data_IF_390929363242
#
_entry.id   IF_390929363242
#
_cell.length_a   1.000
_cell.length_b   1.000
_cell.length_c   1.000
_cell.angle_alpha   90.00
_cell.angle_beta   90.00
_cell.angle_gamma   90.00
#
_symmetry.space_group_name_H-M   'P 1'
#
loop_
_entity.id
_entity.type
_entity.pdbx_description
1 polymer ?
#
# COMPACT_ATOMS: atom_id res chain seq x y z
N UNK A 1 -16.46 -4.16 48.55
CA UNK A 1 -16.83 -3.56 46.74
C UNK A 1 -15.79 -3.32 46.24
N UNK A 2 -15.02 -4.15 45.85
CA UNK A 2 -15.17 -4.59 44.67
C UNK A 2 -14.83 -3.62 43.22
N UNK A 3 -13.45 -3.06 43.41
CA UNK A 3 -12.16 -3.01 42.26
C UNK A 3 -11.18 -3.59 42.17
N UNK A 4 -11.04 -4.33 41.79
CA UNK A 4 -10.02 -5.41 41.47
C UNK A 4 -10.00 -6.06 40.14
N UNK A 5 -11.02 -5.83 39.43
CA UNK A 5 -11.21 -6.24 38.15
C UNK A 5 -11.10 -5.86 36.70
N UNK A 6 -10.68 -4.65 36.62
CA UNK A 6 -10.54 -3.77 35.34
C UNK A 6 -8.93 -3.71 34.87
N UNK A 7 -7.98 -4.22 35.65
CA UNK A 7 -6.33 -4.41 35.47
C UNK A 7 -6.14 -5.37 34.76
N UNK A 8 -6.79 -6.40 35.34
CA UNK A 8 -6.75 -7.72 34.67
C UNK A 8 -7.05 -8.19 33.55
N UNK A 9 -7.74 -7.33 33.21
CA UNK A 9 -9.13 -7.82 31.55
C UNK A 9 -8.22 -7.17 30.55
N UNK A 10 -7.82 -5.82 30.54
CA UNK A 10 -6.52 -5.15 29.70
C UNK A 10 -5.34 -6.16 29.61
N UNK A 11 -4.93 -6.74 30.70
CA UNK A 11 -3.41 -7.32 30.61
C UNK A 11 -3.71 -8.68 30.25
N UNK A 12 -4.44 -9.48 30.13
CA UNK A 12 -5.53 -10.20 29.63
C UNK A 12 -5.13 -10.13 28.03
N UNK A 13 -5.98 -9.46 27.71
CA UNK A 13 -6.50 -9.25 25.97
C UNK A 13 -4.97 -8.63 25.68
N UNK A 14 -3.90 -8.12 26.31
CA UNK A 14 -2.60 -7.90 25.95
C UNK A 14 -1.65 -9.05 25.52
N UNK A 15 -1.73 -9.74 26.21
CA UNK A 15 -1.37 -11.16 26.94
C UNK A 15 -1.66 -12.21 25.56
N UNK A 16 -2.79 -12.06 25.13
CA UNK A 16 -4.01 -12.92 24.40
C UNK A 16 -3.65 -12.38 23.00
N UNK A 17 -3.27 -11.58 22.53
CA UNK A 17 -2.43 -10.96 21.64
C UNK A 17 -0.95 -11.28 20.98
N UNK A 18 -0.36 -11.03 22.36
CA UNK A 18 1.24 -12.02 22.11
C UNK A 18 1.41 -13.11 22.02
N UNK A 19 0.59 -13.90 22.63
CA UNK A 19 0.70 -14.84 22.84
C UNK A 19 0.00 -15.79 21.22
N UNK A 20 -1.38 -15.20 20.37
CA UNK A 20 -1.14 -14.95 19.37
C UNK A 20 -0.56 -14.62 18.37
N UNK A 21 0.31 -13.23 18.40
CA UNK A 21 1.68 -13.07 17.65
C UNK A 21 2.69 -14.23 17.74
N UNK A 22 2.91 -14.57 18.70
CA UNK A 22 4.12 -15.75 19.17
C UNK A 22 3.51 -17.13 18.60
N UNK A 23 2.00 -17.65 18.38
CA UNK A 23 1.52 -18.78 18.08
C UNK A 23 1.83 -18.60 16.39
N UNK A 24 1.45 -17.53 15.73
CA UNK A 24 1.72 -17.34 14.78
C UNK A 24 3.05 -16.98 13.90
N UNK A 25 4.06 -16.81 14.86
CA UNK A 25 5.40 -17.12 14.73
C UNK A 25 6.27 -17.85 14.78
N UNK A 26 5.65 -18.69 15.52
CA UNK A 26 6.05 -20.13 15.94
C UNK A 26 5.40 -21.13 14.69
N UNK A 27 5.97 -20.77 13.65
CA UNK A 27 5.46 -21.97 12.77
C UNK A 27 6.70 -23.40 13.13
N UNK A 28 5.82 -24.25 12.93
CA UNK A 28 6.75 -25.92 13.25
C UNK A 28 7.08 -25.57 12.16
N UNK A 29 8.62 -25.85 11.91
CA UNK A 29 9.50 -26.35 10.65
C UNK A 29 8.96 -27.67 10.16
N UNK A 30 7.73 -27.80 9.48
CA UNK A 30 6.89 -29.10 9.13
C UNK A 30 8.16 -29.55 7.99
N UNK A 31 8.68 -30.97 8.80
CA UNK A 31 9.70 -31.57 7.73
C UNK A 31 8.93 -31.98 6.31
N UNK A 32 8.83 -31.98 5.03
CA UNK A 32 8.15 -32.19 4.34
C UNK A 32 8.21 -33.89 3.82
N UNK A 33 7.27 -34.73 4.24
CA UNK A 33 7.06 -35.99 3.48
C UNK A 33 7.29 -35.56 1.57
N UNK A 34 8.36 -36.11 1.18
CA UNK A 34 8.18 -35.57 -0.61
C UNK A 34 7.02 -36.82 -1.73
N UNK A 35 5.80 -36.90 -0.94
CA UNK A 35 5.48 -38.09 -1.84
C UNK A 35 3.76 -37.48 -2.03
N UNK A 36 3.49 -36.08 -1.97
CA UNK A 36 2.35 -35.94 -2.43
C UNK A 36 2.33 -34.54 -3.50
N UNK A 37 3.51 -34.42 -4.26
CA UNK A 37 3.60 -33.47 -5.02
C UNK A 37 3.05 -34.01 -6.36
N UNK A 38 2.13 -34.77 -6.83
CA UNK A 38 1.15 -35.19 -8.01
C UNK A 38 0.06 -34.78 -7.90
N UNK A 39 -0.83 -33.30 -7.32
CA UNK A 39 -1.69 -32.65 -7.14
C UNK A 39 -1.12 -31.91 -8.48
N UNK A 40 -1.94 -32.37 -9.50
CA UNK A 40 -2.46 -31.44 -10.47
C UNK A 40 -1.69 -29.78 -10.82
N UNK A 41 -0.76 -29.48 -11.22
CA UNK A 41 -0.74 -27.84 -11.19
C UNK A 41 -1.31 -27.07 -12.02
N UNK A 42 -2.76 -26.87 -11.63
CA UNK A 42 -3.29 -26.23 -12.66
C UNK A 42 -2.32 -25.14 -12.76
N UNK A 43 -2.17 -24.72 -13.94
CA UNK A 43 -1.21 -23.56 -14.83
C UNK A 43 -2.02 -22.26 -14.57
N UNK A 44 -2.34 -21.45 -13.44
CA UNK A 44 -2.88 -20.45 -13.09
C UNK A 44 -2.36 -19.50 -14.29
N UNK A 45 -3.45 -19.01 -14.82
CA UNK A 45 -2.49 -17.76 -15.64
C UNK A 45 -2.81 -16.38 -15.22
N UNK A 46 -1.75 -16.20 -14.36
CA UNK A 46 -1.85 -14.84 -14.15
C UNK A 46 -1.85 -13.56 -14.56
N UNK A 47 -1.63 -13.88 -15.87
CA UNK A 47 -1.28 -12.49 -16.54
C UNK A 47 -2.52 -10.89 -16.40
N UNK A 48 -3.65 -11.78 -16.53
CA UNK A 48 -4.78 -10.86 -16.85
C UNK A 48 -4.98 -9.68 -14.65
N UNK A 49 -4.88 -10.63 -14.11
CA UNK A 49 -4.86 -10.22 -12.63
C UNK A 49 -4.18 -9.25 -12.60
N UNK A 50 -2.76 -9.48 -13.25
CA UNK A 50 -1.74 -8.84 -12.98
C UNK A 50 -1.84 -7.43 -13.36
N UNK A 51 -2.08 -7.55 -14.45
CA UNK A 51 -2.51 -6.16 -15.57
C UNK A 51 -3.10 -5.54 -14.70
N UNK A 52 -5.06 -6.17 -14.58
CA UNK A 52 -5.68 -5.25 -13.79
C UNK A 52 -4.87 -4.43 -12.41
N UNK A 53 -4.50 -5.84 -11.71
CA UNK A 53 -4.03 -4.86 -10.24
C UNK A 53 -3.20 -3.29 -10.46
N UNK A 54 -1.87 -3.75 -11.50
CA UNK A 54 -1.30 -2.67 -11.81
C UNK A 54 -1.96 -1.43 -12.06
N UNK A 55 -2.88 -1.66 -13.23
CA UNK A 55 -4.00 -0.82 -13.82
C UNK A 55 -4.69 0.02 -12.40
N UNK A 56 -5.17 -0.56 -11.46
CA UNK A 56 -5.73 -0.46 -10.18
C UNK A 56 -5.04 0.63 -9.56
N UNK A 57 -3.64 -0.14 -9.04
CA UNK A 57 -2.56 0.60 -8.22
C UNK A 57 -2.12 1.58 -9.11
N UNK A 58 -2.07 1.96 -10.23
CA UNK A 58 -1.43 2.88 -11.22
C UNK A 58 -2.54 4.07 -11.20
N UNK A 59 -3.38 3.86 -11.19
CA UNK A 59 -5.05 4.86 -10.90
C UNK A 59 -4.84 4.82 -9.96
N UNK A 60 -5.20 4.65 -8.83
CA UNK A 60 -5.05 5.28 -7.57
C UNK A 60 -4.02 5.79 -6.65
N UNK A 61 -3.02 5.70 -7.47
CA UNK A 61 -2.00 6.85 -7.19
C UNK A 61 -2.22 8.34 -7.81
N UNK A 62 -3.02 8.29 -9.25
CA UNK A 62 -2.88 9.60 -10.16
C UNK A 62 -3.91 9.91 -9.65
N UNK A 63 -5.23 9.84 -9.46
CA UNK A 63 -6.77 9.94 -9.15
C UNK A 63 -6.16 10.75 -7.94
N UNK A 64 -5.77 10.92 -6.73
CA UNK A 64 -5.68 11.65 -5.54
C UNK A 64 -4.78 12.62 -6.33
N UNK A 65 -3.85 12.64 -7.11
CA UNK A 65 -2.52 13.28 -7.14
C UNK A 65 -3.72 14.50 -8.13
N UNK A 66 -4.62 14.14 -9.12
CA UNK A 66 -5.70 14.77 -9.83
C UNK A 66 -6.43 15.80 -9.19
N UNK A 67 -6.83 15.57 -7.86
CA UNK A 67 -7.74 15.67 -6.81
C UNK A 67 -6.84 17.07 -6.14
N UNK A 68 -5.75 17.08 -5.61
CA UNK A 68 -4.33 17.98 -5.02
C UNK A 68 -4.71 19.05 -5.71
N UNK A 69 -4.06 19.05 -7.46
CA UNK A 69 -4.38 20.14 -8.08
C UNK A 69 -5.15 20.93 -8.47
N UNK A 70 -6.72 20.20 -8.24
CA UNK A 70 -8.24 20.87 -8.04
C UNK A 70 -8.48 20.44 -9.59
N UNK A 71 -8.15 19.52 -10.44
CA UNK A 71 -8.73 19.05 -11.83
C UNK A 71 -9.88 18.04 -11.86
N UNK A 72 -10.38 17.33 -10.57
CA UNK A 72 -11.36 16.88 -10.51
C UNK A 72 -12.47 17.67 -9.91
N UNK A 73 -12.17 18.85 -9.63
CA UNK A 73 -13.99 20.35 -9.21
C UNK A 73 -12.79 21.14 -8.25
N UNK A 74 -13.70 22.08 -7.57
CA UNK A 74 -13.22 22.92 -6.69
C UNK A 74 -13.63 21.91 -5.26
N UNK A 75 -12.77 22.30 -4.07
CA UNK A 75 -13.23 22.08 -2.92
C UNK A 75 -14.25 21.54 -2.21
N UNK A 76 -15.20 20.52 -1.61
CA UNK A 76 -16.29 20.34 -1.49
C UNK A 76 -17.22 20.20 -2.49
N UNK A 77 -16.58 19.94 -3.53
CA UNK A 77 -17.60 19.28 -4.43
C UNK A 77 -17.79 17.79 -4.65
N UNK A 78 -18.84 17.10 -5.13
CA UNK A 78 -18.98 15.79 -4.81
C UNK A 78 -18.20 14.61 -5.48
N UNK A 79 -17.56 14.13 -4.81
CA UNK A 79 -16.34 13.21 -4.78
C UNK A 79 -14.96 13.84 -5.10
N UNK A 80 -15.07 14.76 -4.48
CA UNK A 80 -13.39 15.59 -4.34
C UNK A 80 -13.04 15.35 -2.65
N UNK A 81 -12.17 14.92 -2.28
CA UNK A 81 -11.20 15.42 -1.32
C UNK A 81 -10.64 16.33 -0.61
N UNK A 82 -9.65 16.74 -1.41
CA UNK A 82 -9.05 17.82 -1.14
C UNK A 82 -9.36 18.93 -1.82
N UNK A 83 -9.64 18.77 -3.38
CA UNK A 83 -9.86 19.89 -4.08
C UNK A 83 -8.96 21.10 -4.44
N UNK A 84 -8.19 21.47 -3.59
CA UNK A 84 -6.85 22.57 -3.66
C UNK A 84 -5.56 21.95 -2.78
N UNK A 85 -4.55 22.89 -3.46
CA UNK A 85 -3.05 22.63 -2.83
C UNK A 85 -3.60 22.79 -0.63
N UNK A 86 -3.62 23.72 -0.70
CA UNK A 86 -3.88 24.22 0.64
C UNK A 86 -4.57 23.13 1.49
N UNK A 87 -6.05 22.01 1.34
CA UNK A 87 -6.61 22.01 2.06
C UNK A 87 -5.63 20.35 2.19
N UNK A 88 -5.28 20.02 1.27
CA UNK A 88 -4.15 18.79 1.20
C UNK A 88 -2.88 19.60 2.11
N UNK A 89 -2.48 20.03 2.02
CA UNK A 89 -1.05 20.60 3.11
C UNK A 89 -1.97 20.73 4.56
N UNK A 90 -2.83 21.26 4.67
CA UNK A 90 -3.64 21.62 6.00
C UNK A 90 -4.00 19.88 7.00
N UNK A 91 -4.70 19.43 5.88
CA UNK A 91 -4.67 17.72 6.12
C UNK A 91 -3.92 17.17 6.35
N UNK A 92 -2.71 17.38 5.54
CA UNK A 92 -1.31 16.55 5.83
C UNK A 92 -0.73 16.90 7.23
N UNK A 93 -0.97 18.09 7.50
CA UNK A 93 -0.10 18.84 8.75
C UNK A 93 -1.97 18.45 10.42
N UNK A 94 -2.70 18.07 9.60
CA UNK A 94 -3.37 17.53 11.01
C UNK A 94 -3.22 16.07 11.04
N UNK A 95 -2.26 15.38 10.36
CA UNK A 95 -1.61 13.94 10.04
C UNK A 95 -0.44 13.87 10.75
N UNK A 96 0.38 15.03 10.50
CA UNK A 96 1.88 15.06 11.21
C UNK A 96 1.45 16.68 12.28
N UNK A 97 1.02 16.67 13.08
CA UNK A 97 1.51 17.49 14.16
C UNK A 97 2.53 17.98 15.11
N UNK A 98 3.64 17.09 14.24
CA UNK A 98 4.91 17.25 14.86
C UNK A 98 5.46 17.99 13.98
N UNK A 99 4.84 18.61 12.94
CA UNK A 99 5.46 18.95 11.91
C UNK A 99 4.94 20.72 11.46
N UNK A 100 5.83 21.78 11.43
CA UNK A 100 5.27 23.02 10.95
C UNK A 100 4.68 22.84 9.70
N UNK A 101 3.34 23.52 9.19
CA UNK A 101 3.12 23.75 7.59
C UNK A 101 3.96 23.73 6.39
N UNK A 102 5.35 24.64 6.75
CA UNK A 102 5.73 24.38 5.63
C UNK A 102 6.71 23.38 5.59
N UNK A 103 7.07 22.43 6.71
CA UNK A 103 7.52 21.33 6.26
C UNK A 103 6.93 20.00 5.70
N UNK A 104 4.78 20.52 6.61
CA UNK A 104 4.17 19.37 5.83
C UNK A 104 4.22 19.94 4.24
N UNK A 105 4.11 20.92 3.73
CA UNK A 105 4.50 20.94 2.61
C UNK A 105 4.87 20.44 1.60
N UNK A 106 6.36 20.45 1.81
CA UNK A 106 7.59 19.80 1.13
C UNK A 106 7.49 18.74 1.49
N UNK A 107 6.60 17.89 2.16
CA UNK A 107 6.64 16.16 2.61
C UNK A 107 5.47 15.92 1.78
N UNK A 108 4.97 16.37 1.54
CA UNK A 108 3.78 16.43 0.95
C UNK A 108 3.95 16.65 -1.00
N UNK A 109 4.54 17.34 -1.37
CA UNK A 109 5.36 17.85 -2.43
C UNK A 109 6.06 16.76 -2.85
N UNK A 110 6.75 16.06 -1.90
CA UNK A 110 7.54 14.90 -2.66
C UNK A 110 7.02 13.83 -2.36
N UNK A 111 6.23 13.68 -1.69
CA UNK A 111 5.18 12.38 -1.91
C UNK A 111 4.09 12.44 -2.90
N UNK A 112 3.29 13.84 -3.38
CA UNK A 112 2.77 13.92 -4.56
C UNK A 112 3.64 13.30 -5.99
N UNK A 113 4.71 14.06 -5.99
CA UNK A 113 5.87 13.30 -6.97
C UNK A 113 6.34 12.07 -7.27
N UNK A 114 6.17 11.59 -5.84
CA UNK A 114 6.91 10.02 -5.98
C UNK A 114 5.66 9.19 -6.11
N UNK A 115 4.16 9.63 -5.81
CA UNK A 115 3.05 8.90 -6.04
C UNK A 115 2.66 8.88 -7.82
N UNK A 116 3.27 10.36 -8.01
CA UNK A 116 3.07 10.15 -9.85
C UNK A 116 4.04 9.44 -10.54
N UNK A 117 5.34 9.29 -9.76
CA UNK A 117 6.28 8.79 -10.88
C UNK A 117 5.59 7.44 -10.16
N UNK A 118 5.77 6.81 -9.34
CA UNK A 118 5.17 5.22 -9.15
C UNK A 118 3.86 4.74 -10.02
N UNK A 119 3.05 5.76 -10.21
CA UNK A 119 1.39 5.44 -10.93
C UNK A 119 2.09 5.58 -11.99
N UNK A 120 2.55 6.03 -12.47
CA UNK A 120 3.16 6.12 -14.24
C UNK A 120 3.89 5.26 -14.09
N UNK A 121 4.67 4.87 -13.83
CA UNK A 121 5.95 3.53 -13.75
C UNK A 121 5.14 2.27 -13.71
N UNK A 122 4.14 2.10 -12.48
CA UNK A 122 3.19 0.96 -13.13
C UNK A 122 2.06 0.63 -14.33
N UNK A 123 1.33 2.27 -14.48
CA UNK A 123 0.80 2.07 -15.57
C UNK A 123 1.60 1.98 -17.10
N UNK A 124 2.52 2.37 -17.15
CA UNK A 124 3.35 2.20 -18.52
C UNK A 124 4.29 0.86 -18.63
N UNK A 125 4.53 0.32 -17.30
CA UNK A 125 4.98 -0.87 -16.73
C UNK A 125 6.43 -1.07 -17.01
N UNK A 126 7.06 0.43 -16.50
CA UNK A 126 8.68 -0.06 -16.37
C UNK A 126 9.36 -0.07 -15.05
N UNK A 127 9.99 -1.12 -15.02
CA UNK A 127 10.35 -1.28 -14.06
C UNK A 127 9.80 -1.52 -13.00
N UNK A 128 8.79 -2.15 -13.00
CA UNK A 128 7.54 -2.86 -12.45
C UNK A 128 8.01 -3.07 -10.96
N UNK A 129 8.96 -4.00 -10.85
CA UNK A 129 9.03 -4.52 -9.47
C UNK A 129 9.43 -3.38 -8.59
N UNK A 130 10.46 -2.39 -9.17
CA UNK A 130 11.15 -1.29 -8.25
C UNK A 130 9.95 -0.05 -7.91
N UNK A 131 9.20 -0.05 -9.16
CA UNK A 131 7.77 1.08 -8.70
C UNK A 131 6.35 0.63 -7.79
N UNK A 132 6.73 -1.17 -7.81
CA UNK A 132 5.56 -1.86 -7.01
C UNK A 132 6.00 -1.82 -5.25
N UNK A 133 7.49 -1.83 -4.88
CA UNK A 133 8.34 -1.62 -4.03
C UNK A 133 7.81 -0.52 -3.47
N UNK A 134 8.32 0.62 -4.11
CA UNK A 134 8.02 1.78 -3.84
C UNK A 134 6.72 2.39 -3.44
N UNK A 135 5.90 1.45 -4.54
CA UNK A 135 4.62 2.39 -3.83
C UNK A 135 4.24 1.24 -2.44
N UNK A 136 4.71 0.02 -2.28
CA UNK A 136 4.21 -0.37 -0.82
C UNK A 136 4.66 0.37 0.32
N UNK A 137 6.21 0.76 0.34
CA UNK A 137 6.96 1.34 0.92
C UNK A 137 6.13 2.85 1.50
N UNK A 138 6.37 3.71 0.45
CA UNK A 138 5.07 4.60 -0.10
C UNK A 138 3.53 4.81 0.74
N UNK A 139 2.82 3.53 0.46
CA UNK A 139 1.43 3.55 1.20
C UNK A 139 1.43 3.05 2.22
N UNK A 140 2.40 2.07 2.87
CA UNK A 140 2.51 1.82 4.02
C UNK A 140 3.14 2.92 5.29
N UNK A 141 3.70 4.09 4.80
CA UNK A 141 4.48 4.92 5.82
C UNK A 141 3.30 5.91 5.79
N UNK A 142 2.41 5.85 4.93
CA UNK A 142 0.94 7.05 4.74
C UNK A 142 0.34 6.22 5.43
N UNK A 143 0.18 4.85 5.63
CA UNK A 143 -0.81 4.63 6.63
C UNK A 143 -0.74 4.42 8.00
N UNK A 144 0.64 4.13 8.43
CA UNK A 144 1.50 4.36 9.69
C UNK A 144 1.05 5.86 10.01
N UNK A 145 1.06 6.70 9.47
CA UNK A 145 0.89 8.16 9.56
C UNK A 145 -0.13 8.31 10.15
N UNK A 146 -1.04 7.91 9.48
CA UNK A 146 -2.80 8.06 9.78
C UNK A 146 -3.06 7.06 10.86
N UNK A 147 -2.21 6.16 11.18
CA UNK A 147 -2.73 5.41 12.20
C UNK A 147 -2.05 5.72 13.62
N UNK A 148 -1.05 6.24 13.59
CA UNK A 148 -0.69 6.94 14.69
C UNK A 148 -1.93 8.45 15.23
N UNK A 149 -1.99 9.20 13.72
CA UNK A 149 -2.67 10.73 14.11
C UNK A 149 -3.95 10.25 14.07
N UNK A 150 -4.46 9.72 13.45
CA UNK A 150 -6.23 9.40 13.46
C UNK A 150 -6.64 7.99 13.78
N UNK A 151 -6.31 7.47 14.41
CA UNK A 151 -6.37 5.65 15.09
C UNK A 151 -6.44 4.95 13.69
N UNK A 152 -5.99 3.70 14.29
CA UNK A 152 -6.08 2.47 13.45
C UNK A 152 -7.39 2.21 11.99
N UNK A 153 -8.42 3.12 12.76
CA UNK A 153 -9.85 2.94 12.00
C UNK A 153 -9.70 3.89 10.04
N UNK A 154 -8.97 4.67 10.62
CA UNK A 154 -8.73 5.86 9.12
C UNK A 154 -8.18 4.83 8.21
N UNK A 155 -7.17 4.53 8.21
CA UNK A 155 -6.49 3.97 7.38
C UNK A 155 -7.17 2.90 6.70
N UNK A 156 -7.69 2.03 7.07
CA UNK A 156 -8.35 0.35 7.04
C UNK A 156 -9.73 1.09 6.28
N UNK A 157 -10.76 2.57 6.68
CA UNK A 157 -11.52 2.95 5.71
C UNK A 157 -11.13 3.19 4.59
N UNK A 158 -10.02 3.65 4.25
CA UNK A 158 -8.89 3.95 3.09
C UNK A 158 -8.70 3.03 2.12
N UNK A 159 -8.96 1.82 3.07
CA UNK A 159 -7.97 0.72 2.46
C UNK A 159 -6.19 0.69 2.25
N UNK A 160 -5.57 1.49 2.74
CA UNK A 160 -4.89 1.91 2.84
C UNK A 160 -3.56 0.69 2.54
N UNK A 161 -3.76 -0.09 3.74
CA UNK A 161 -3.26 -1.32 4.07
C UNK A 161 -3.09 -2.47 3.21
N UNK A 162 -4.33 -2.68 2.32
CA UNK A 162 -4.99 -3.64 1.20
C UNK A 162 -4.22 -3.13 0.04
N UNK A 163 -3.99 -1.77 -0.04
CA UNK A 163 -3.25 -1.07 -1.34
C UNK A 163 -1.39 -1.55 -0.94
N UNK A 164 -0.92 -1.45 0.31
CA UNK A 164 0.04 -1.98 0.47
C UNK A 164 0.33 -3.41 0.20
N UNK A 165 -0.24 -4.18 0.91
CA UNK A 165 -0.12 -5.58 0.37
C UNK A 165 -0.23 -6.00 -0.51
N UNK A 166 -1.17 -5.35 -1.79
CA UNK A 166 -1.26 -5.52 -3.28
C UNK A 166 0.08 -5.24 -3.89
N UNK A 167 0.35 -3.89 -3.14
CA UNK A 167 1.79 -3.77 -4.14
C UNK A 167 2.94 -4.48 -3.81
N UNK A 168 2.97 -5.11 -2.52
CA UNK A 168 4.05 -5.64 -1.98
C UNK A 168 4.17 -7.43 -2.91
N UNK A 169 2.70 -7.95 -3.06
CA UNK A 169 2.48 -8.73 -4.27
C UNK A 169 2.97 -8.92 -5.25
N UNK A 170 2.84 -7.40 -5.80
CA UNK A 170 2.88 -7.52 -6.88
C UNK A 170 4.64 -7.47 -7.74
N UNK A 171 5.14 -6.73 -6.56
CA UNK A 171 6.33 -6.93 -5.96
C UNK A 171 7.28 -8.35 -6.75
N UNK A 172 6.70 -9.32 -5.46
CA UNK A 172 7.19 -10.50 -5.31
C UNK A 172 6.66 -11.43 -7.11
N UNK A 173 6.32 -11.05 -7.89
CA UNK A 173 5.52 -11.67 -8.86
C UNK A 173 6.87 -11.07 -10.07
N UNK A 174 7.19 -12.35 -11.04
CA UNK A 174 8.40 -12.34 -11.88
C UNK A 174 7.71 -12.53 -13.02
N UNK A 175 7.48 -11.47 -14.20
CA UNK A 175 7.21 -11.76 -15.85
C UNK A 175 6.00 -10.81 -15.42
N UNK A 176 5.78 -9.58 -16.11
CA UNK A 176 5.44 -9.21 -16.57
C UNK A 176 4.22 -8.76 -18.10
N UNK A 177 3.65 -9.55 -18.47
CA UNK A 177 2.83 -9.23 -19.24
C UNK A 177 2.61 -7.90 -19.68
N UNK A 178 2.75 -7.69 -20.82
CA UNK A 178 2.07 -6.02 -21.58
C UNK A 178 2.92 -5.28 -20.67
N UNK A 179 3.99 -5.27 -20.10
CA UNK A 179 5.01 -4.31 -19.58
C UNK A 179 5.85 -3.69 -20.44
N UNK A 180 6.34 -2.93 -20.82
CA UNK A 180 7.49 -2.63 -21.94
C UNK A 180 9.16 -2.70 -21.02
N UNK A 181 9.09 -3.72 -20.07
CA UNK A 181 9.57 -5.01 -19.47
C UNK A 181 9.79 -5.97 -20.28
N UNK A 182 8.37 -6.13 -20.42
CA UNK A 182 8.51 -7.74 -21.49
C UNK A 182 8.88 -7.03 -22.93
N UNK A 183 8.76 -6.07 -23.03
CA UNK A 183 8.75 -5.88 -24.53
C UNK A 183 10.47 -5.08 -25.11
N UNK A 184 11.09 -5.02 -24.04
CA UNK A 184 12.81 -4.72 -24.24
C UNK A 184 13.56 -6.11 -23.95
N UNK A 185 12.68 -7.14 -23.14
CA UNK A 185 13.26 -8.47 -22.88
C UNK A 185 13.22 -9.08 -24.15
N UNK A 186 11.95 -8.89 -24.78
CA UNK A 186 11.87 -9.89 -26.12
C UNK A 186 12.75 -9.36 -27.23
N UNK A 187 13.11 -8.36 -27.51
CA UNK A 187 13.62 -7.75 -28.76
C UNK A 187 15.39 -7.64 -27.86
N UNK A 188 15.94 -7.80 -27.08
CA UNK A 188 17.24 -7.88 -26.74
C UNK A 188 17.16 -9.19 -26.03
N UNK A 189 17.36 -10.25 -26.86
CA UNK A 189 17.83 -11.61 -26.07
C UNK A 189 19.85 -11.15 -25.96
N UNK A 190 19.63 -11.27 -24.29
CA UNK A 190 21.03 -11.25 -24.06
C UNK A 190 22.16 -11.80 -25.08
N UNK A 191 23.26 -11.16 -25.89
CA UNK A 191 24.64 -12.24 -27.09
C UNK A 191 25.29 -12.40 -25.62
#
# INVERSE_FOLDING_TARGET
MRYHGLHDFHEHIFLTQIKFFYSFLRLPLYHHPKKIQKITTMKINHKFPQFYLRLALGIGFIVPVLDRIGWLGPAGSKNVGWGNWDNFVDYTNTLMPFLERPMANVMGGIATIAEVLFGLMLIIGLKTRVAAFGSFLLTLSFGLCMAMSLGLKAPLNYSVFAVSGASLLLSTMSGYKWSLDEYFSEKLPES
#
